data_IF_929335274538
#
_entry.id   IF_929335274538
#
_cell.length_a   1.000
_cell.length_b   1.000
_cell.length_c   1.000
_cell.angle_alpha   90.00
_cell.angle_beta   90.00
_cell.angle_gamma   90.00
#
_symmetry.space_group_name_H-M   'P 1'
#
loop_
_entity.id
_entity.type
_entity.pdbx_description
1 polymer ?
#
# COMPACT_ATOMS: atom_id res chain seq x y z
N UNK A 1 9.50 6.14 -0.74
CA UNK A 1 9.58 7.11 -1.06
C UNK A 1 10.70 8.26 -0.23
N UNK A 2 11.03 9.26 -0.81
CA UNK A 2 12.19 10.01 -0.02
C UNK A 2 10.67 10.94 1.50
N UNK A 3 9.77 11.20 0.72
CA UNK A 3 8.37 11.50 1.46
C UNK A 3 8.02 10.55 3.03
N UNK A 4 8.50 9.10 2.47
CA UNK A 4 8.22 8.00 3.59
C UNK A 4 8.93 8.18 5.15
N UNK A 5 8.42 8.62 5.92
CA UNK A 5 9.09 9.04 7.21
C UNK A 5 9.30 7.49 8.07
N UNK A 6 9.02 6.80 8.26
CA UNK A 6 8.74 5.97 8.77
C UNK A 6 8.78 4.38 8.43
N UNK A 7 10.32 4.33 7.19
CA UNK A 7 9.74 3.16 6.02
C UNK A 7 9.99 1.91 7.10
N UNK A 8 9.07 0.75 6.32
CA UNK A 8 9.24 -0.71 6.93
C UNK A 8 10.36 -1.42 6.62
N UNK A 9 10.60 -2.66 7.54
CA UNK A 9 11.32 -3.37 6.85
C UNK A 9 10.59 -4.30 5.87
N UNK A 10 11.51 -5.07 4.49
CA UNK A 10 10.75 -5.12 3.42
C UNK A 10 11.53 -6.81 3.46
N UNK A 11 11.11 -7.72 4.53
CA UNK A 11 11.56 -9.00 4.45
C UNK A 11 10.01 -9.93 3.98
N UNK A 12 10.84 -10.46 2.71
CA UNK A 12 9.96 -11.17 1.89
C UNK A 12 9.60 -12.47 2.19
N UNK A 13 10.79 -13.28 2.86
CA UNK A 13 10.87 -14.12 3.09
C UNK A 13 11.56 -14.35 4.51
N UNK A 14 11.14 -15.37 5.65
CA UNK A 14 11.62 -15.02 7.10
C UNK A 14 13.37 -15.26 7.62
N UNK A 15 13.77 -14.20 8.04
CA UNK A 15 15.52 -13.78 7.53
C UNK A 15 15.88 -12.86 6.33
N UNK A 16 14.71 -12.90 5.23
CA UNK A 16 15.28 -12.28 3.64
C UNK A 16 14.70 -10.77 3.43
N UNK A 17 15.58 -9.90 3.84
CA UNK A 17 15.26 -8.70 3.68
C UNK A 17 15.91 -7.77 2.53
N UNK A 18 14.70 -7.68 1.43
CA UNK A 18 15.14 -6.54 0.19
C UNK A 18 15.58 -5.33 0.32
N UNK A 19 17.26 -5.63 -0.22
CA UNK A 19 18.25 -4.54 -0.03
C UNK A 19 16.49 -2.83 -0.98
N UNK A 20 16.81 -1.70 -0.25
CA UNK A 20 16.06 -0.71 -0.87
C UNK A 20 17.19 0.75 -0.90
N UNK A 21 16.58 1.40 -1.14
CA UNK A 21 17.30 2.79 -1.36
C UNK A 21 16.13 4.12 -1.79
N UNK A 22 16.25 5.03 -1.01
CA UNK A 22 15.39 6.24 -1.17
C UNK A 22 15.45 6.94 -2.61
N UNK A 23 14.49 7.02 -2.48
CA UNK A 23 14.00 7.84 -4.24
C UNK A 23 12.38 7.83 -4.36
N UNK A 24 12.52 9.62 -5.07
CA UNK A 24 11.12 10.20 -5.24
C UNK A 24 10.48 9.09 -6.64
N UNK A 25 8.90 8.89 -5.92
CA UNK A 25 7.96 8.22 -7.20
C UNK A 25 6.73 8.79 -7.24
N UNK A 26 6.30 8.71 -8.35
CA UNK A 26 5.53 9.92 -8.94
C UNK A 26 4.19 9.62 -8.01
N UNK A 27 3.36 8.34 -7.44
CA UNK A 27 2.58 7.70 -6.68
C UNK A 27 3.09 6.67 -5.72
N UNK A 28 2.44 6.39 -4.61
CA UNK A 28 2.88 5.04 -4.33
C UNK A 28 3.97 5.65 -3.02
N UNK A 29 4.01 4.69 -1.90
CA UNK A 29 5.49 4.56 -1.19
C UNK A 29 6.28 3.69 -1.46
N UNK A 30 6.05 2.59 -1.96
CA UNK A 30 7.09 2.02 -2.18
C UNK A 30 6.83 0.99 -3.57
N UNK A 31 8.12 0.79 -4.44
CA UNK A 31 8.22 -0.05 -5.77
C UNK A 31 9.53 -0.53 -6.08
N UNK A 32 9.17 -1.10 -7.39
CA UNK A 32 10.58 -1.75 -7.58
C UNK A 32 11.50 -1.11 -8.51
N UNK A 33 12.30 -1.08 -8.16
CA UNK A 33 13.74 -0.48 -8.94
C UNK A 33 13.85 -0.73 -10.33
N UNK A 34 13.32 -0.21 -11.52
CA UNK A 34 13.29 -0.41 -12.89
C UNK A 34 11.81 -0.82 -13.32
N UNK A 35 11.06 -0.90 -12.23
CA UNK A 35 9.53 -0.58 -12.66
C UNK A 35 8.46 -0.28 -11.85
N UNK A 36 9.13 1.46 -11.74
CA UNK A 36 7.76 2.58 -11.30
C UNK A 36 7.19 3.02 -11.48
N UNK A 37 7.11 2.96 -12.67
CA UNK A 37 5.61 2.90 -14.03
C UNK A 37 4.55 1.83 -13.88
N UNK A 38 5.15 0.51 -13.11
CA UNK A 38 4.43 -0.82 -13.31
C UNK A 38 3.66 -1.10 -12.17
N UNK A 39 4.67 -0.98 -10.42
CA UNK A 39 4.35 -1.17 -9.58
C UNK A 39 4.25 0.08 -8.23
N UNK A 40 3.42 0.03 -7.85
CA UNK A 40 3.18 1.32 -6.81
C UNK A 40 2.44 0.54 -5.56
N UNK A 41 2.86 0.88 -4.44
CA UNK A 41 2.23 -0.11 -3.31
C UNK A 41 2.16 1.50 -2.47
N UNK A 42 0.84 1.70 -2.07
CA UNK A 42 0.85 2.87 -1.09
C UNK A 42 0.50 2.27 0.28
N UNK A 43 1.39 2.74 1.71
CA UNK A 43 0.95 2.03 2.88
C UNK A 43 0.75 3.18 3.85
N UNK A 44 -0.42 2.83 4.59
CA UNK A 44 -0.74 4.10 5.79
C UNK A 44 -1.16 3.34 6.89
N UNK A 45 -0.74 4.05 7.78
CA UNK A 45 -1.11 3.99 9.28
C UNK A 45 -2.52 4.00 9.61
N UNK A 46 -3.02 3.50 10.51
CA UNK A 46 -4.26 3.65 10.66
C UNK A 46 -5.27 5.16 10.96
N UNK A 47 -4.17 5.89 11.72
CA UNK A 47 -4.32 6.87 11.81
C UNK A 47 -4.50 7.85 10.60
N UNK A 48 -3.48 7.64 10.07
CA UNK A 48 -3.23 8.70 8.50
C UNK A 48 -4.26 8.18 7.24
N UNK A 49 -4.81 6.86 7.76
CA UNK A 49 -6.01 6.29 7.01
C UNK A 49 -7.16 7.22 7.43
N UNK A 50 -7.36 7.22 8.62
CA UNK A 50 -8.40 7.99 8.57
C UNK A 50 -8.28 9.78 9.01
N UNK A 51 -7.54 10.48 8.62
CA UNK A 51 -7.17 11.67 7.75
C UNK A 51 -6.84 11.70 6.83
N UNK A 52 -6.81 10.62 6.27
CA UNK A 52 -7.40 10.32 3.95
C UNK A 52 -8.88 10.43 3.98
N UNK A 53 -9.47 9.71 5.02
CA UNK A 53 -10.92 9.42 4.80
C UNK A 53 -11.40 10.88 5.47
N UNK A 54 -10.94 11.47 5.95
CA UNK A 54 -11.38 12.74 6.37
C UNK A 54 -11.32 13.77 6.14
N UNK A 55 -10.56 14.89 6.82
CA UNK A 55 -9.77 16.20 6.06
C UNK A 55 -9.13 16.00 4.94
N UNK A 56 -7.94 14.91 4.37
CA UNK A 56 -7.46 14.98 3.45
C UNK A 56 -8.03 14.49 2.51
N UNK A 57 -9.31 14.32 2.44
CA UNK A 57 -10.03 13.36 1.44
C UNK A 57 -9.69 13.57 -0.11
N UNK A 58 -9.86 14.51 -0.46
CA UNK A 58 -9.65 14.75 -1.98
C UNK A 58 -8.27 14.98 -2.17
N UNK A 59 -7.04 15.32 -1.02
CA UNK A 59 -6.02 15.16 -1.70
C UNK A 59 -6.00 13.30 -1.75
N UNK A 60 -6.46 12.60 -1.17
CA UNK A 60 -5.92 10.79 -1.01
C UNK A 60 -6.37 10.70 -2.11
N UNK A 61 -7.98 10.82 -3.07
CA UNK A 61 -8.41 10.73 -3.86
C UNK A 61 -7.61 11.22 -5.14
N UNK A 62 -6.85 11.94 -5.21
CA UNK A 62 -6.62 12.03 -6.47
C UNK A 62 -5.14 10.82 -6.48
N UNK A 63 -4.62 10.73 -4.85
CA UNK A 63 -3.61 9.74 -5.29
C UNK A 63 -4.08 8.24 -5.29
N UNK A 64 -5.36 7.79 -5.11
CA UNK A 64 -6.34 6.72 -5.56
C UNK A 64 -6.19 6.52 -6.99
N UNK A 65 -6.52 7.91 -7.50
CA UNK A 65 -6.82 8.00 -9.11
C UNK A 65 -5.69 7.76 -9.77
N UNK A 66 -4.32 7.84 -9.43
CA UNK A 66 -2.81 7.67 -9.68
C UNK A 66 -2.84 6.46 -10.05
N UNK A 67 -2.86 6.13 -8.54
CA UNK A 67 -2.67 4.48 -8.47
C UNK A 67 -3.35 3.35 -9.48
N UNK A 68 -4.46 4.02 -10.12
CA UNK A 68 -5.17 2.96 -11.07
C UNK A 68 -4.79 2.81 -12.19
N UNK A 69 -3.26 3.80 -12.61
CA UNK A 69 -2.87 3.64 -13.76
C UNK A 69 -1.54 2.16 -13.62
N UNK A 70 -1.57 1.75 -12.93
CA UNK A 70 -0.46 1.30 -12.11
C UNK A 70 -1.07 -0.71 -12.39
N UNK A 71 -0.49 -1.11 -12.99
CA UNK A 71 -0.57 -2.79 -13.16
C UNK A 71 -0.65 -3.56 -11.90
N UNK A 72 0.79 -3.13 -10.95
CA UNK A 72 0.17 -4.20 -9.94
C UNK A 72 0.35 -2.91 -9.08
N UNK A 73 -0.77 -3.07 -8.05
CA UNK A 73 -1.50 -1.85 -7.68
C UNK A 73 -1.82 -2.15 -5.57
N UNK A 74 -1.70 -1.69 -4.69
CA UNK A 74 -2.13 -2.29 -3.30
C UNK A 74 -2.09 -0.39 -2.25
N UNK A 75 -3.73 -0.29 -1.68
CA UNK A 75 -3.23 0.03 -0.21
C UNK A 75 -3.26 -0.83 0.80
N UNK A 76 -2.06 -0.49 1.42
CA UNK A 76 -1.65 -1.57 2.52
C UNK A 76 -1.80 -0.28 3.96
N UNK A 77 -2.55 -1.22 4.67
CA UNK A 77 -3.26 -0.79 6.14
C UNK A 77 -2.41 -0.97 7.02
N UNK A 78 -1.93 -0.50 7.61
CA UNK A 78 -1.58 -0.85 9.56
C UNK A 78 -2.43 -1.11 10.27
N UNK A 79 -3.58 -2.32 10.15
CA UNK A 79 -4.58 -2.30 10.89
C UNK A 79 -5.59 -3.42 10.59
N UNK A 80 -6.46 -4.03 11.20
CA UNK A 80 -7.86 -4.91 10.70
C UNK A 80 -8.97 -4.54 10.85
N UNK A 81 -9.54 -5.20 9.78
CA UNK A 81 -11.07 -4.92 10.11
C UNK A 81 -12.15 -5.00 10.71
N UNK A 82 -11.95 -5.82 11.70
CA UNK A 82 -12.18 -5.78 12.99
C UNK A 82 -11.69 -4.17 14.07
N UNK A 83 -10.61 -3.58 14.06
CA UNK A 83 -10.28 -2.28 14.49
C UNK A 83 -11.37 -1.22 14.00
N UNK A 84 -10.75 -1.22 12.59
CA UNK A 84 -11.37 -0.43 11.78
C UNK A 84 -13.55 -0.72 12.27
N UNK A 85 -14.02 -1.48 12.43
CA UNK A 85 -15.55 -1.39 12.62
C UNK A 85 -15.56 -1.25 13.76
N UNK A 86 -14.67 -1.46 14.86
CA UNK A 86 -14.95 -1.31 16.21
C UNK A 86 -14.56 0.53 16.27
N UNK A 87 -14.03 1.30 15.52
CA UNK A 87 -13.61 2.45 15.88
C UNK A 87 -12.32 2.39 16.78
N UNK A 88 -11.74 1.63 16.31
CA UNK A 88 -10.48 1.84 17.42
C UNK A 88 -9.00 1.95 16.94
N UNK A 89 -9.24 3.26 16.68
CA UNK A 89 -8.55 4.54 16.45
C UNK A 89 -8.78 5.99 16.96
N UNK A 90 -7.40 6.81 16.74
CA UNK A 90 -7.50 8.21 17.42
C UNK A 90 -8.03 9.20 15.77
N UNK A 91 -9.77 9.03 16.03
CA UNK A 91 -10.22 10.07 15.07
C UNK A 91 -11.74 10.07 15.53
N UNK A 92 -12.55 11.55 14.33
CA UNK A 92 -13.84 11.41 14.55
C UNK A 92 -14.47 10.56 13.70
N UNK A 93 -13.56 10.04 12.17
CA UNK A 93 -14.06 9.39 11.18
C UNK A 93 -15.20 8.52 12.06
N UNK A 94 -16.29 8.22 11.19
CA UNK A 94 -17.70 7.18 11.74
C UNK A 94 -17.01 6.30 10.95
N UNK A 95 -17.07 4.79 11.97
CA UNK A 95 -16.59 3.52 11.54
C UNK A 95 -17.00 2.98 9.94
N UNK A 96 -18.87 3.31 9.89
CA UNK A 96 -19.44 2.79 8.73
C UNK A 96 -18.70 3.60 7.63
N UNK A 97 -18.51 4.74 7.53
CA UNK A 97 -18.13 5.45 6.74
C UNK A 97 -16.68 5.09 6.27
N UNK A 98 -15.88 4.74 7.11
CA UNK A 98 -14.83 4.19 7.03
C UNK A 98 -14.70 3.20 6.36
N UNK A 99 -15.74 2.24 6.51
CA UNK A 99 -15.82 0.81 5.68
C UNK A 99 -16.00 1.30 4.34
N UNK A 100 -17.08 1.96 4.40
CA UNK A 100 -17.93 2.07 3.10
C UNK A 100 -16.57 3.04 1.99
N UNK A 101 -15.79 3.53 2.16
CA UNK A 101 -14.58 4.61 1.39
C UNK A 101 -13.80 3.20 1.55
N UNK A 102 -13.18 2.12 2.20
CA UNK A 102 -11.99 1.73 1.89
C UNK A 102 -13.39 0.11 0.91
N UNK A 103 -14.27 0.21 0.89
CA UNK A 103 -14.95 -0.78 0.02
C UNK A 103 -15.14 -0.12 -1.25
N UNK A 104 -15.73 1.35 -1.42
CA UNK A 104 -15.25 2.08 -2.55
C UNK A 104 -14.27 2.16 -3.22
N UNK A 105 -13.26 2.27 -2.28
CA UNK A 105 -11.96 2.11 -3.22
C UNK A 105 -11.79 0.56 -3.91
N UNK A 106 -11.79 -0.38 -2.93
CA UNK A 106 -11.64 -1.56 -3.74
C UNK A 106 -13.04 -2.23 -4.68
N UNK A 107 -14.04 -1.62 -4.90
CA UNK A 107 -14.66 -1.55 -5.72
C UNK A 107 -14.33 -1.10 -7.43
N UNK A 108 -13.53 0.19 -6.98
CA UNK A 108 -12.80 0.88 -8.06
C UNK A 108 -11.41 0.24 -7.99
N UNK A 109 -11.34 -1.08 -8.05
CA UNK A 109 -10.20 -1.42 -8.89
C UNK A 109 -9.01 -1.30 -7.91
N UNK A 110 -8.70 -1.37 -6.66
CA UNK A 110 -7.54 -0.83 -5.58
C UNK A 110 -7.69 -1.41 -4.30
N UNK A 111 -6.86 -2.43 -4.65
CA UNK A 111 -6.59 -3.69 -4.02
C UNK A 111 -6.29 -2.98 -2.35
N UNK A 112 -7.14 -3.27 -1.27
CA UNK A 112 -6.78 -2.97 0.35
C UNK A 112 -6.59 -4.46 0.65
N UNK A 113 -5.20 -3.75 1.19
CA UNK A 113 -4.48 -4.98 2.18
C UNK A 113 -4.54 -5.28 3.68
N UNK A 114 -4.82 -5.32 4.40
CA UNK A 114 -4.95 -5.39 6.15
C UNK A 114 -3.87 -6.12 6.31
N UNK A 115 -3.08 -5.56 6.97
CA UNK A 115 -1.43 -5.88 7.85
C UNK A 115 -1.56 -6.38 9.08
N UNK A 116 -2.56 -5.47 9.92
CA UNK A 116 -2.72 -5.41 11.21
C UNK A 116 -1.58 -4.64 11.81
N UNK A 117 -0.15 -4.46 11.41
CA UNK A 117 0.70 -3.25 12.18
C UNK A 117 2.19 -3.26 11.39
N UNK A 118 2.90 -2.18 11.77
CA UNK A 118 4.10 -1.95 11.04
C UNK A 118 4.94 -3.22 10.68
N UNK A 119 5.37 -4.20 11.30
CA UNK A 119 6.03 -5.11 10.93
C UNK A 119 5.57 -5.99 9.67
N UNK A 120 4.30 -6.47 10.10
CA UNK A 120 3.71 -6.88 8.96
C UNK A 120 3.41 -6.40 7.81
N UNK A 121 3.36 -5.20 8.01
CA UNK A 121 3.08 -4.45 6.30
C UNK A 121 4.15 -4.64 5.46
N UNK A 122 5.61 -4.43 6.34
CA UNK A 122 6.81 -4.53 5.98
C UNK A 122 6.85 -5.91 5.06
N UNK A 123 6.52 -7.20 5.40
CA UNK A 123 6.26 -8.24 5.01
C UNK A 123 5.24 -8.31 4.32
N UNK A 124 4.17 -7.78 3.78
CA UNK A 124 3.24 -7.70 2.90
C UNK A 124 3.52 -7.11 1.66
N UNK A 125 4.36 -5.75 1.69
CA UNK A 125 4.68 -5.54 0.82
C UNK A 125 6.09 -5.70 0.33
N UNK A 126 6.98 -6.51 0.92
CA UNK A 126 7.91 -6.94 0.35
C UNK A 126 7.35 -8.36 -0.62
N UNK A 127 6.90 -9.20 0.10
CA UNK A 127 5.81 -10.50 -0.94
C UNK A 127 5.37 -9.40 -2.44
N UNK A 128 4.32 -8.79 -2.64
CA UNK A 128 4.08 -8.45 -3.25
C UNK A 128 5.14 -7.72 -4.52
N UNK A 129 6.09 -7.32 -3.65
CA UNK A 129 7.21 -6.71 -4.41
C UNK A 129 8.01 -7.60 -5.09
N UNK A 130 8.12 -8.62 -4.50
CA UNK A 130 9.05 -10.26 -4.78
C UNK A 130 8.27 -10.69 -5.50
N UNK A 131 6.75 -11.48 -5.50
CA UNK A 131 6.11 -11.97 -6.55
C UNK A 131 5.84 -11.17 -8.17
N UNK A 132 5.64 -9.76 -7.80
CA UNK A 132 6.24 -8.85 -8.91
C UNK A 132 6.98 -9.41 -10.00
N UNK A 133 8.60 -9.25 -9.47
CA UNK A 133 9.42 -9.41 -9.78
C UNK A 133 10.24 -10.79 -10.27
N UNK A 134 9.53 -11.45 -9.66
CA UNK A 134 9.50 -13.27 -10.11
C UNK A 134 8.58 -13.39 -11.49
N UNK A 135 7.04 -12.25 -11.33
CA UNK A 135 6.56 -12.82 -12.74
C UNK A 135 6.94 -12.07 -13.74
N UNK A 136 7.43 -10.85 -13.71
CA UNK A 136 8.14 -10.58 -14.53
C UNK A 136 9.28 -10.82 -15.30
N UNK A 137 10.15 -11.58 -14.58
CA UNK A 137 11.45 -11.97 -15.04
C UNK A 137 10.81 -13.31 -15.45
N UNK A 138 9.82 -14.14 -15.22
CA UNK A 138 9.30 -15.30 -16.02
C UNK A 138 8.80 -14.88 -17.32
N UNK A 139 8.05 -13.77 -17.64
CA UNK A 139 7.94 -13.04 -18.95
C UNK A 139 8.52 -12.72 -19.97
N UNK A 140 9.84 -12.56 -19.41
CA UNK A 140 10.90 -12.19 -19.96
C UNK A 140 11.75 -13.30 -20.44
N UNK A 141 11.91 -14.34 -19.74
CA UNK A 141 12.57 -15.09 -19.96
C UNK A 141 11.79 -16.10 -21.33
N UNK A 142 9.92 -16.32 -21.05
CA UNK A 142 9.30 -16.77 -22.11
C UNK A 142 9.50 -15.98 -23.32
N UNK A 143 9.89 -14.94 -23.36
CA UNK A 143 9.94 -14.25 -25.02
C UNK A 143 11.48 -14.25 -25.58
N UNK A 144 12.46 -14.73 -24.89
CA UNK A 144 14.29 -14.76 -25.27
C UNK A 144 14.22 -16.27 -25.47
#
# INVERSE_FOLDING_TARGET
DTREQRPVTLEFKKGLVMKSEPGTLYTGDYSLKGFQNLVAIERKSIDDLMGCIGTQRERFEREIIRLKGYEVKALVVESTWAKIEKGDYRSRVNPSAAIGTLMGWIAEGIPVCMADNHKRAGVFIARMLYITARRYQLRLKAIS
#
